data_IF_942530174657
#
_entry.id   IF_942530174657
#
_cell.length_a   1.000
_cell.length_b   1.000
_cell.length_c   1.000
_cell.angle_alpha   90.00
_cell.angle_beta   90.00
_cell.angle_gamma   90.00
#
_symmetry.space_group_name_H-M   'P 1'
#
loop_
_entity.id
_entity.type
_entity.pdbx_description
1 polymer ?
#
# COMPACT_ATOMS: atom_id res chain seq x y z
N UNK A 1 35.19 18.20 -7.08
CA UNK A 1 33.13 18.63 -7.06
C UNK A 1 33.07 17.39 -5.60
N UNK A 2 32.74 18.12 -4.51
CA UNK A 2 32.31 17.49 -3.84
C UNK A 2 30.78 17.15 -3.38
N UNK A 3 30.87 15.54 -2.95
CA UNK A 3 29.16 15.22 -3.00
C UNK A 3 29.29 14.71 -1.72
N UNK A 4 29.12 16.31 -0.78
CA UNK A 4 28.28 15.94 0.36
C UNK A 4 26.73 16.47 0.03
N UNK A 5 26.36 15.56 0.54
CA UNK A 5 24.96 16.32 0.24
C UNK A 5 23.72 14.90 0.86
N UNK A 6 23.08 14.82 2.19
CA UNK A 6 21.97 14.58 2.66
C UNK A 6 21.43 13.22 2.53
N UNK A 7 22.03 12.31 3.36
CA UNK A 7 21.12 10.82 3.89
C UNK A 7 20.66 11.32 5.20
N UNK A 8 19.40 11.85 4.94
CA UNK A 8 18.86 12.34 6.51
C UNK A 8 17.56 12.07 6.56
N UNK A 9 17.12 11.12 6.93
CA UNK A 9 16.04 10.65 8.10
C UNK A 9 16.05 9.19 8.19
N UNK A 10 15.53 8.83 9.34
CA UNK A 10 15.42 7.28 9.00
C UNK A 10 14.30 7.10 9.28
N UNK A 11 13.95 6.02 8.09
CA UNK A 11 12.36 5.93 8.07
C UNK A 11 11.72 5.33 8.98
N UNK A 12 10.80 5.94 9.74
CA UNK A 12 10.18 5.78 11.13
C UNK A 12 9.61 4.31 10.63
N UNK A 13 10.36 3.16 11.51
CA UNK A 13 10.04 2.34 11.16
C UNK A 13 8.20 1.96 11.63
N UNK A 14 8.05 1.04 10.85
CA UNK A 14 6.56 0.43 10.93
C UNK A 14 6.07 -0.13 12.49
N UNK A 15 7.22 -0.34 12.98
CA UNK A 15 7.37 -0.59 14.35
C UNK A 15 6.75 0.78 15.42
N UNK A 16 7.34 1.68 15.11
CA UNK A 16 7.72 3.09 16.02
C UNK A 16 6.38 3.74 15.71
N UNK A 17 5.57 3.97 14.19
CA UNK A 17 4.76 4.15 13.98
C UNK A 17 3.19 3.72 14.68
N UNK A 18 3.33 2.30 14.76
CA UNK A 18 2.24 1.20 15.11
C UNK A 18 2.63 1.89 16.52
N UNK A 19 3.85 1.70 17.72
CA UNK A 19 3.63 2.08 18.70
C UNK A 19 3.45 3.52 18.96
N UNK A 20 3.80 4.45 18.51
CA UNK A 20 3.05 5.90 19.25
C UNK A 20 1.55 5.66 18.51
N UNK A 21 1.15 5.08 17.81
CA UNK A 21 -0.22 5.13 17.33
C UNK A 21 -1.00 4.34 18.29
N UNK A 22 -0.70 3.07 18.89
CA UNK A 22 -0.89 2.37 20.10
C UNK A 22 -0.12 3.08 21.65
N UNK A 23 0.31 3.83 21.89
CA UNK A 23 0.87 4.42 23.33
C UNK A 23 -0.09 5.84 23.25
N UNK A 24 -0.91 5.99 22.60
CA UNK A 24 -1.40 7.33 22.99
C UNK A 24 -3.23 6.50 23.17
N UNK A 25 -3.39 5.33 22.90
CA UNK A 25 -4.38 4.31 23.58
C UNK A 25 -4.38 3.88 24.46
N UNK A 26 -3.33 3.29 24.76
CA UNK A 26 -2.99 2.65 26.30
C UNK A 26 -2.99 3.78 27.28
N UNK A 27 -3.50 5.22 27.59
CA UNK A 27 -3.99 6.23 28.21
C UNK A 27 -5.44 5.97 28.46
N UNK A 28 -6.35 5.78 28.02
CA UNK A 28 -7.75 5.73 28.45
C UNK A 28 -8.24 4.62 28.46
N UNK A 29 -8.19 3.05 28.26
CA UNK A 29 -8.41 2.12 28.49
C UNK A 29 -7.31 0.77 28.26
N UNK A 30 -7.59 0.07 29.71
CA UNK A 30 -6.42 -1.19 29.82
C UNK A 30 -6.94 -2.13 29.07
N UNK A 31 -6.23 -2.47 27.51
CA UNK A 31 -6.31 -3.83 27.32
C UNK A 31 -5.02 -4.72 27.07
N UNK A 32 -4.78 -5.08 27.43
CA UNK A 32 -3.80 -6.13 26.96
C UNK A 32 -2.98 -6.62 26.00
N UNK A 33 -1.55 -6.61 26.08
CA UNK A 33 -0.79 -7.30 24.53
C UNK A 33 -1.21 -8.38 24.15
N UNK A 34 -2.40 -8.49 22.50
CA UNK A 34 -2.45 -9.73 21.86
C UNK A 34 -2.64 -8.94 20.66
N UNK A 35 -2.18 -9.83 19.41
CA UNK A 35 -3.26 -10.00 18.07
C UNK A 35 -3.70 -8.40 17.69
N UNK A 36 -2.52 -7.51 17.41
CA UNK A 36 -2.68 -6.29 16.91
C UNK A 36 -2.57 -5.76 15.40
N UNK A 37 -3.53 -6.93 14.69
CA UNK A 37 -3.54 -6.46 13.27
C UNK A 37 -4.59 -6.36 12.78
N UNK A 38 -6.13 -6.54 13.56
CA UNK A 38 -7.32 -6.54 12.97
C UNK A 38 -7.87 -5.40 14.17
N UNK A 39 -7.48 -5.39 15.45
CA UNK A 39 -8.30 -4.52 16.52
C UNK A 39 -7.78 -3.07 16.36
N UNK A 40 -6.61 -2.55 15.65
CA UNK A 40 -6.50 -1.03 15.26
C UNK A 40 -7.56 -0.72 14.31
N UNK A 41 -7.75 -1.81 13.36
CA UNK A 41 -8.58 -0.71 12.35
C UNK A 41 -10.17 -0.36 13.02
N UNK A 42 -10.72 -1.45 13.99
CA UNK A 42 -11.77 -1.12 14.63
C UNK A 42 -12.11 -0.20 15.62
N UNK A 43 -10.76 0.37 16.78
CA UNK A 43 -9.94 1.46 17.56
C UNK A 43 -10.16 2.71 16.63
N UNK A 44 -9.11 2.90 16.17
CA UNK A 44 -9.50 2.82 14.22
C UNK A 44 -11.10 3.74 14.00
N UNK A 45 -12.18 2.71 13.87
CA UNK A 45 -13.67 3.00 13.22
C UNK A 45 -14.45 4.12 15.05
N UNK A 46 -13.93 3.21 16.02
CA UNK A 46 -14.78 3.85 17.24
C UNK A 46 -14.65 4.62 17.53
N UNK A 47 -13.43 5.28 17.61
CA UNK A 47 -13.14 6.77 18.46
C UNK A 47 -12.98 7.85 17.11
N UNK A 48 -13.68 7.43 15.63
CA UNK A 48 -14.10 8.93 14.69
C UNK A 48 -15.18 8.94 14.90
N UNK A 49 -16.23 8.03 15.75
CA UNK A 49 -17.61 8.50 16.00
C UNK A 49 -18.27 9.31 16.79
N UNK A 50 -17.16 10.35 17.36
CA UNK A 50 -17.58 11.74 17.90
C UNK A 50 -16.80 12.19 18.11
N UNK A 51 -17.18 13.67 18.13
CA UNK A 51 -15.69 14.72 17.47
C UNK A 51 -15.29 15.28 18.65
N UNK A 52 -15.72 14.69 19.98
CA UNK A 52 -15.00 15.37 21.05
C UNK A 52 -13.77 14.69 21.53
N UNK A 53 -14.47 12.91 20.66
CA UNK A 53 -13.14 12.15 20.78
C UNK A 53 -11.76 12.27 19.96
N UNK A 54 -12.62 12.48 18.49
CA UNK A 54 -11.20 13.24 17.70
C UNK A 54 -10.45 14.54 18.25
N UNK A 55 -10.92 15.29 18.87
CA UNK A 55 -10.60 16.58 18.97
C UNK A 55 -9.45 16.22 20.52
N UNK A 56 -9.90 15.46 21.27
CA UNK A 56 -8.98 15.33 22.61
C UNK A 56 -7.57 14.34 22.22
N UNK A 57 -8.00 13.23 21.11
CA UNK A 57 -6.94 12.42 20.42
C UNK A 57 -6.37 13.28 19.12
N UNK A 58 -6.40 14.60 19.35
CA UNK A 58 -5.69 15.91 18.71
C UNK A 58 -4.90 16.98 19.31
N UNK A 59 -5.70 16.57 20.65
CA UNK A 59 -4.90 17.81 21.76
C UNK A 59 -3.72 18.77 21.00
N UNK A 60 -3.29 19.65 21.00
CA UNK A 60 -1.37 19.94 21.35
C UNK A 60 -1.20 19.80 20.02
N UNK A 61 -1.81 19.02 19.11
CA UNK A 61 -1.12 18.32 18.00
C UNK A 61 -1.47 19.41 17.13
N UNK A 62 -0.37 19.99 16.11
CA UNK A 62 -0.13 20.93 15.13
C UNK A 62 -0.12 19.99 13.58
N UNK A 63 -0.88 20.84 13.19
CA UNK A 63 -0.68 20.36 11.22
C UNK A 63 0.66 20.18 11.21
N UNK A 64 1.57 20.68 11.55
CA UNK A 64 3.14 20.36 11.04
C UNK A 64 3.54 19.47 11.69
N UNK A 65 2.80 18.98 12.59
CA UNK A 65 3.27 17.31 13.52
C UNK A 65 3.08 16.19 12.36
N UNK A 66 2.22 16.00 11.22
CA UNK A 66 1.76 15.33 10.24
C UNK A 66 2.72 15.17 9.28
N UNK A 67 2.97 13.95 9.38
CA UNK A 67 3.91 13.19 8.13
C UNK A 67 3.25 12.23 7.37
N UNK A 68 3.05 12.77 6.18
CA UNK A 68 2.73 12.14 4.70
C UNK A 68 3.96 11.62 3.97
N UNK A 69 4.25 10.54 3.66
CA UNK A 69 5.63 9.79 3.19
C UNK A 69 5.63 10.28 1.80
N UNK A 70 6.55 11.01 1.28
CA UNK A 70 6.91 11.33 0.26
C UNK A 70 6.37 13.38 0.53
N UNK A 71 6.17 14.05 1.43
CA UNK A 71 5.31 15.65 1.58
C UNK A 71 5.67 15.55 2.43
N UNK A 72 6.14 17.09 2.10
CA UNK A 72 6.70 18.21 3.69
C UNK A 72 5.66 18.16 4.69
N UNK A 73 6.31 18.28 5.74
CA UNK A 73 6.06 18.19 6.84
C UNK A 73 4.96 19.26 7.23
N UNK A 74 3.61 18.69 7.47
CA UNK A 74 2.04 19.22 7.95
C UNK A 74 0.95 19.74 6.31
N UNK A 75 1.65 18.79 5.00
CA UNK A 75 0.94 18.56 3.76
C UNK A 75 0.41 17.33 4.02
N UNK A 76 -0.82 17.32 4.04
CA UNK A 76 -1.53 15.95 3.49
C UNK A 76 -2.30 16.06 2.09
N UNK A 77 -2.04 15.06 1.26
CA UNK A 77 -2.92 14.68 -0.23
C UNK A 77 -3.94 13.80 0.20
N UNK A 78 -5.25 14.19 0.42
CA UNK A 78 -6.25 13.52 0.29
C UNK A 78 -7.30 13.68 -0.50
N UNK A 79 -7.02 14.11 -1.63
CA UNK A 79 -7.69 14.27 -2.96
C UNK A 79 -7.68 13.15 -4.08
N UNK A 80 -7.08 12.50 -3.82
CA UNK A 80 -7.06 10.91 -5.23
C UNK A 80 -7.26 9.66 -4.14
N UNK A 81 -7.28 9.30 -2.97
CA UNK A 81 -7.78 7.79 -2.82
C UNK A 81 -6.60 7.09 -2.55
N UNK A 82 -5.66 7.58 -2.47
CA UNK A 82 -3.88 6.75 -2.21
C UNK A 82 -3.85 6.27 -0.95
N UNK A 83 -2.71 5.41 -0.99
CA UNK A 83 -2.87 5.00 0.63
C UNK A 83 -1.52 5.99 1.16
N UNK A 84 -2.21 6.41 2.59
CA UNK A 84 -0.79 7.52 3.03
C UNK A 84 0.02 6.87 3.55
N UNK A 85 0.34 5.62 3.64
CA UNK A 85 1.71 4.92 4.12
C UNK A 85 2.42 4.50 2.69
N UNK A 86 2.21 4.80 1.93
CA UNK A 86 3.12 4.65 0.60
C UNK A 86 3.71 3.33 -0.15
N UNK A 87 4.27 2.92 -0.20
CA UNK A 87 4.72 1.73 -0.57
C UNK A 87 5.66 0.98 0.77
N UNK A 88 5.47 -0.58 0.58
CA UNK A 88 6.35 -1.27 1.67
C UNK A 88 7.95 -0.86 1.32
N UNK A 89 9.02 -0.82 1.88
CA UNK A 89 10.23 -0.83 2.25
C UNK A 89 10.75 -2.18 0.83
N UNK A 90 9.79 -3.49 1.41
CA UNK A 90 10.51 -4.36 0.42
C UNK A 90 9.83 -4.19 -1.04
N UNK A 91 8.78 -3.55 -0.96
CA UNK A 91 8.33 -3.19 -2.42
C UNK A 91 9.38 -2.49 -3.16
N UNK A 92 9.81 -1.04 -2.16
CA UNK A 92 10.67 -0.12 -3.16
C UNK A 92 11.89 -0.36 -3.25
N UNK A 93 12.96 -1.68 -2.10
CA UNK A 93 14.23 -2.29 -2.23
C UNK A 93 13.91 -2.94 -3.89
N UNK A 94 12.94 -3.87 -4.26
CA UNK A 94 12.53 -4.75 -5.13
C UNK A 94 12.67 -3.61 -6.18
N UNK A 95 12.12 -2.45 -6.37
CA UNK A 95 12.00 -2.00 -8.00
C UNK A 95 14.02 -1.04 -8.13
N UNK A 96 14.26 -0.82 -7.17
CA UNK A 96 15.31 -0.33 -6.77
C UNK A 96 16.77 -1.76 -7.55
N UNK A 97 16.12 -2.92 -7.02
CA UNK A 97 16.97 -3.61 -7.17
C UNK A 97 16.97 -3.96 -8.65
N UNK A 98 15.97 -3.48 -9.79
CA UNK A 98 15.74 -4.44 -10.75
C UNK A 98 15.71 -3.21 -11.97
N UNK A 99 15.96 -2.03 -11.65
CA UNK A 99 15.86 -1.22 -12.46
C UNK A 99 16.56 -1.32 -13.47
N UNK A 100 17.61 -1.81 -13.71
CA UNK A 100 18.49 -1.79 -14.78
C UNK A 100 17.61 -2.79 -15.63
N UNK A 101 16.71 -3.13 -15.37
CA UNK A 101 16.16 -4.72 -16.47
C UNK A 101 15.12 -3.91 -17.42
N UNK A 102 15.10 -2.37 -17.30
CA UNK A 102 13.96 -1.66 -17.87
C UNK A 102 14.06 -1.38 -19.55
N UNK A 103 15.58 -2.12 -19.38
CA UNK A 103 15.38 -2.01 -21.44
C UNK A 103 15.50 -3.15 -21.96
N UNK A 104 14.47 -4.23 -21.30
CA UNK A 104 14.28 -5.66 -21.71
C UNK A 104 12.63 -5.74 -21.78
N UNK A 105 12.14 -6.08 -22.57
CA UNK A 105 10.52 -6.58 -22.87
C UNK A 105 10.08 -7.65 -21.52
N UNK A 106 9.64 -7.29 -20.41
CA UNK A 106 9.28 -8.70 -19.51
C UNK A 106 8.07 -9.57 -19.78
N UNK A 107 9.01 -11.01 -20.16
CA UNK A 107 7.99 -11.73 -21.17
C UNK A 107 8.24 -13.13 -20.00
N UNK A 108 8.33 -12.76 -18.89
CA UNK A 108 7.79 -13.59 -17.44
C UNK A 108 6.61 -13.69 -17.01
N UNK A 109 6.11 -15.07 -16.05
CA UNK A 109 4.64 -15.16 -15.74
C UNK A 109 4.53 -15.11 -14.15
N UNK A 110 5.69 -14.14 -13.86
CA UNK A 110 5.61 -13.90 -12.26
C UNK A 110 4.72 -13.44 -11.56
N UNK A 111 4.49 -12.14 -12.00
CA UNK A 111 3.11 -11.74 -11.81
C UNK A 111 2.10 -12.25 -11.50
N UNK A 112 1.62 -12.99 -12.68
CA UNK A 112 0.34 -13.80 -12.74
C UNK A 112 0.37 -15.02 -11.59
N UNK A 113 1.77 -15.77 -11.45
CA UNK A 113 1.95 -16.80 -10.61
C UNK A 113 1.61 -15.92 -9.35
N UNK A 114 2.13 -15.18 -8.75
CA UNK A 114 2.22 -14.62 -7.96
C UNK A 114 0.47 -14.35 -7.22
N UNK A 115 -0.43 -13.54 -8.07
CA UNK A 115 -1.32 -13.34 -7.88
C UNK A 115 -2.35 -14.45 -7.46
N UNK A 116 -1.89 -15.78 -8.64
CA UNK A 116 -2.83 -16.82 -8.54
C UNK A 116 -2.49 -17.54 -7.28
N UNK A 117 -1.58 -17.77 -6.51
CA UNK A 117 -1.11 -17.72 -4.72
C UNK A 117 -1.77 -17.03 -4.13
N UNK A 118 -1.72 -15.68 -4.27
CA UNK A 118 -2.32 -14.80 -3.13
C UNK A 118 -3.54 -14.49 -3.21
N UNK A 119 -4.37 -15.15 -3.71
CA UNK A 119 -5.80 -15.48 -3.82
C UNK A 119 -6.28 -16.42 -4.31
N UNK A 120 -5.55 -17.24 -4.03
CA UNK A 120 -5.66 -18.85 -4.07
C UNK A 120 -6.92 -19.48 -4.83
N UNK A 121 -6.67 -18.96 -6.02
CA UNK A 121 -7.23 -19.03 -7.37
C UNK A 121 -7.13 -20.65 -7.80
N UNK A 122 -8.10 -21.35 -8.12
CA UNK A 122 -8.01 -22.97 -9.09
C UNK A 122 -7.95 -22.24 -10.16
N UNK A 123 -6.29 -21.89 -10.04
CA UNK A 123 -6.32 -21.82 -12.09
C UNK A 123 -4.95 -22.24 -12.33
N UNK A 124 -4.41 -23.07 -13.76
CA UNK A 124 -2.64 -23.69 -13.38
C UNK A 124 -2.03 -22.19 -13.56
N UNK A 125 -1.21 -22.67 -13.17
CA UNK A 125 0.23 -21.75 -13.28
C UNK A 125 1.26 -21.51 -14.35
N UNK A 126 0.80 -20.61 -15.21
CA UNK A 126 1.63 -20.19 -16.85
C UNK A 126 2.96 -20.31 -16.44
N UNK A 127 3.26 -20.75 -17.47
CA UNK A 127 5.11 -21.13 -17.63
C UNK A 127 5.49 -20.38 -18.78
N UNK A 128 6.48 -19.73 -19.33
CA UNK A 128 6.86 -19.13 -20.61
C UNK A 128 6.28 -18.35 -20.97
N UNK A 129 5.39 -18.43 -22.38
CA UNK A 129 4.95 -17.67 -22.77
C UNK A 129 3.10 -18.13 -23.04
N UNK A 130 2.55 -19.12 -22.23
CA UNK A 130 1.73 -19.78 -22.27
C UNK A 130 0.68 -18.19 -21.05
N UNK A 131 1.04 -16.92 -21.10
CA UNK A 131 -0.24 -15.96 -20.10
C UNK A 131 -0.74 -15.98 -20.53
N UNK A 132 -1.03 -16.11 -21.91
CA UNK A 132 -2.12 -15.58 -22.93
C UNK A 132 -3.09 -16.78 -22.61
N UNK A 133 -3.34 -17.91 -22.63
CA UNK A 133 -3.43 -18.99 -23.27
C UNK A 133 -4.13 -19.13 -21.62
N UNK A 134 -3.44 -18.79 -20.65
CA UNK A 134 -3.62 -19.27 -19.34
C UNK A 134 -5.16 -17.62 -18.91
N UNK A 135 -4.92 -16.37 -19.55
CA UNK A 135 -5.71 -15.67 -18.98
C UNK A 135 -7.11 -15.94 -19.85
N UNK A 136 -6.92 -16.28 -20.82
CA UNK A 136 -8.06 -16.06 -22.15
C UNK A 136 -9.08 -17.50 -21.63
N UNK A 137 -8.75 -18.65 -20.69
CA UNK A 137 -9.38 -19.67 -20.73
C UNK A 137 -10.05 -19.83 -19.39
N UNK A 138 -9.30 -18.78 -18.60
CA UNK A 138 -9.48 -18.44 -17.38
C UNK A 138 -10.22 -16.96 -16.37
N UNK A 139 -9.98 -16.29 -17.36
CA UNK A 139 -10.36 -15.03 -17.23
C UNK A 139 -9.60 -13.90 -16.44
N UNK A 140 -8.36 -14.26 -16.21
CA UNK A 140 -6.94 -13.77 -15.57
C UNK A 140 -6.18 -12.46 -16.81
N UNK A 141 -6.66 -11.23 -16.35
CA UNK A 141 -6.61 -10.46 -17.58
C UNK A 141 -5.43 -9.40 -16.65
N UNK A 142 -4.54 -8.96 -16.89
CA UNK A 142 -3.27 -7.95 -16.44
C UNK A 142 -3.58 -6.96 -17.72
N UNK A 143 -3.80 -5.28 -17.06
CA UNK A 143 -3.64 -4.50 -17.43
C UNK A 143 -2.91 -3.73 -17.31
N UNK A 144 -2.81 -2.00 -17.51
CA UNK A 144 -1.94 -1.04 -17.32
C UNK A 144 -3.18 0.02 -16.49
N UNK A 145 -3.56 -1.12 -15.74
CA UNK A 145 -4.64 -0.08 -14.37
C UNK A 145 -5.89 -0.54 -14.56
N UNK A 146 -7.13 -0.25 -14.16
CA UNK A 146 -8.24 -0.64 -13.62
C UNK A 146 -9.33 0.16 -15.37
N UNK A 147 -9.00 1.66 -15.49
CA UNK A 147 -9.33 2.12 -16.63
C UNK A 147 -9.22 1.26 -18.09
N UNK A 148 -7.94 1.15 -17.89
CA UNK A 148 -7.93 -0.05 -19.42
C UNK A 148 -8.97 -0.92 -19.45
N UNK A 149 -8.72 -1.67 -18.36
CA UNK A 149 -9.70 -3.03 -18.36
C UNK A 149 -10.95 -2.83 -18.34
N UNK A 150 -11.57 -1.44 -17.99
CA UNK A 150 -13.16 -1.33 -18.05
C UNK A 150 -13.29 -0.99 -19.86
N UNK A 151 -12.39 0.45 -20.14
CA UNK A 151 -12.45 0.07 -21.98
C UNK A 151 -12.57 -1.05 -22.42
N UNK A 152 -11.85 -2.41 -22.41
CA UNK A 152 -12.01 -3.29 -23.04
C UNK A 152 -13.25 -4.02 -22.45
N UNK A 153 -13.36 -4.12 -21.34
CA UNK A 153 -14.69 -4.33 -21.10
C UNK A 153 -15.72 -3.83 -21.70
N UNK A 154 -16.23 -2.26 -21.78
CA UNK A 154 -17.19 -1.97 -22.67
C UNK A 154 -17.30 -2.31 -24.02
N UNK A 155 -16.27 -2.22 -24.63
CA UNK A 155 -16.08 -2.96 -25.91
C UNK A 155 -16.18 -4.15 -25.93
N UNK A 156 -16.09 -4.64 -25.68
CA UNK A 156 -16.79 -5.74 -25.64
C UNK A 156 -18.00 -6.26 -25.82
N UNK A 157 -18.91 -5.45 -24.68
CA UNK A 157 -20.36 -5.57 -24.35
C UNK A 157 -20.88 -4.81 -25.63
N UNK A 158 -20.60 -4.07 -26.19
CA UNK A 158 -20.74 -3.61 -27.89
C UNK A 158 -20.79 -4.67 -29.01
N UNK A 159 -20.07 -5.41 -29.19
CA UNK A 159 -19.89 -6.30 -30.15
C UNK A 159 -20.56 -7.67 -30.41
#
# INVERSE_FOLDING_TARGET
>A
MTSDEYIGDDPVSRRDFLRGGLGGLAGAAGLTAGLGGLAGADALAAGLHSREAVAAQLAGRRPADVRSVGLEPGRVRLAFNENPLGASPAAIEAVLKHQDWMNRYDYTTTLQQAIIRHHDLDIPRPSGFDFKATGDRHGLILGVGTTELLQILALQALM
#
